data_IF_543732240696
#
_entry.id   IF_543732240696
#
_cell.length_a   1.000
_cell.length_b   1.000
_cell.length_c   1.000
_cell.angle_alpha   90.00
_cell.angle_beta   90.00
_cell.angle_gamma   90.00
#
_symmetry.space_group_name_H-M   'P 1'
#
loop_
_entity.id
_entity.type
_entity.pdbx_description
1 polymer ?
#
# COMPACT_ATOMS: atom_id res chain seq x y z
N UNK A 1 -37.28 -32.27 -47.62
CA UNK A 1 -38.01 -31.29 -48.04
C UNK A 1 -37.64 -30.08 -47.21
N UNK A 2 -37.44 -29.06 -47.98
CA UNK A 2 -37.09 -27.59 -48.07
C UNK A 2 -36.05 -26.98 -46.61
N UNK A 3 -34.77 -26.32 -46.69
CA UNK A 3 -34.19 -25.12 -46.87
C UNK A 3 -35.50 -24.05 -47.04
N UNK A 4 -34.83 -23.10 -46.31
CA UNK A 4 -34.99 -21.75 -46.34
C UNK A 4 -35.07 -20.93 -44.79
N UNK A 5 -33.65 -20.12 -44.91
CA UNK A 5 -32.95 -19.30 -44.78
C UNK A 5 -33.75 -18.11 -44.57
N UNK A 6 -32.73 -17.16 -43.33
CA UNK A 6 -33.04 -15.66 -43.63
C UNK A 6 -33.97 -14.90 -42.92
N UNK A 7 -33.97 -13.30 -42.03
CA UNK A 7 -32.78 -12.69 -41.63
C UNK A 7 -33.27 -11.83 -40.96
N UNK A 8 -32.72 -10.76 -39.86
CA UNK A 8 -31.92 -9.31 -39.15
C UNK A 8 -33.53 -9.00 -39.36
N UNK A 9 -33.48 -8.25 -37.99
CA UNK A 9 -32.81 -6.93 -37.62
C UNK A 9 -32.56 -6.66 -36.15
N UNK A 10 -31.31 -7.21 -35.69
CA UNK A 10 -30.17 -5.17 -35.08
C UNK A 10 -31.40 -4.39 -34.38
N UNK A 11 -31.30 -4.20 -33.25
CA UNK A 11 -30.58 -3.22 -32.71
C UNK A 11 -29.98 -3.42 -31.35
N UNK A 12 -28.01 -3.39 -31.68
CA UNK A 12 -27.33 -3.08 -30.62
C UNK A 12 -27.71 -2.17 -29.22
N UNK A 13 -27.58 -2.51 -28.19
CA UNK A 13 -26.71 -2.08 -27.22
C UNK A 13 -25.93 -3.01 -25.96
N UNK A 14 -24.94 -2.86 -26.46
CA UNK A 14 -23.64 -3.81 -25.52
C UNK A 14 -24.05 -3.29 -23.59
N UNK A 15 -24.70 -4.68 -23.56
CA UNK A 15 -23.97 -4.30 -21.80
C UNK A 15 -23.14 -5.43 -22.03
N UNK A 16 -21.68 -5.46 -22.03
CA UNK A 16 -21.52 -6.79 -21.60
C UNK A 16 -21.63 -6.57 -19.74
N UNK A 17 -22.06 -7.67 -18.81
CA UNK A 17 -21.62 -7.36 -17.71
C UNK A 17 -20.52 -6.99 -17.34
N UNK A 18 -19.83 -6.31 -16.75
CA UNK A 18 -19.16 -6.00 -15.78
C UNK A 18 -18.82 -7.31 -15.03
N UNK A 19 -17.58 -7.79 -15.16
CA UNK A 19 -17.02 -9.26 -14.61
C UNK A 19 -17.01 -8.18 -13.27
N UNK A 20 -17.95 -8.07 -12.18
CA UNK A 20 -17.73 -7.91 -10.82
C UNK A 20 -16.89 -8.77 -10.25
N UNK A 21 -15.60 -8.96 -10.38
CA UNK A 21 -14.64 -9.88 -9.29
C UNK A 21 -15.44 -9.80 -7.87
N UNK A 22 -15.76 -10.70 -8.09
CA UNK A 22 -16.61 -11.76 -6.99
C UNK A 22 -15.39 -11.77 -6.12
N UNK A 23 -14.91 -10.96 -5.00
CA UNK A 23 -14.22 -10.70 -3.88
C UNK A 23 -15.44 -12.36 -3.08
N UNK A 24 -15.05 -13.47 -3.39
CA UNK A 24 -15.71 -14.41 -2.72
C UNK A 24 -15.88 -13.61 -1.14
N UNK A 25 -16.80 -13.45 -1.10
CA UNK A 25 -17.91 -12.81 -0.31
C UNK A 25 -17.90 -13.99 0.92
N UNK A 26 -16.68 -13.95 1.82
CA UNK A 26 -16.56 -14.76 3.15
C UNK A 26 -17.41 -14.34 3.63
N UNK A 27 -18.89 -14.45 4.15
CA UNK A 27 -19.75 -14.34 4.97
C UNK A 27 -19.36 -13.31 6.34
N UNK A 28 -19.31 -12.52 6.62
CA UNK A 28 -19.11 -12.21 7.52
C UNK A 28 -19.62 -12.07 8.75
N UNK A 29 -19.68 -13.60 9.30
CA UNK A 29 -19.59 -13.74 10.50
C UNK A 29 -17.98 -13.16 11.31
N UNK A 30 -19.04 -11.68 11.95
CA UNK A 30 -18.08 -11.38 12.82
C UNK A 30 -17.28 -12.17 13.66
N UNK A 31 -16.20 -12.37 13.65
CA UNK A 31 -15.30 -13.35 14.15
C UNK A 31 -15.37 -12.22 15.23
N UNK A 32 -15.70 -13.37 16.88
CA UNK A 32 -14.98 -12.36 18.06
C UNK A 32 -13.51 -12.10 17.58
N UNK A 33 -13.33 -10.80 17.91
CA UNK A 33 -11.41 -10.41 17.49
C UNK A 33 -10.75 -10.95 18.74
N UNK A 34 -9.67 -11.65 18.68
CA UNK A 34 -9.01 -12.29 19.92
C UNK A 34 -8.12 -10.78 20.64
N UNK A 35 -8.07 -10.91 22.12
CA UNK A 35 -7.27 -10.00 23.13
C UNK A 35 -5.49 -10.35 22.13
N UNK A 36 -5.29 -8.80 21.77
CA UNK A 36 -3.28 -8.97 21.71
C UNK A 36 -2.61 -9.00 22.71
N UNK A 37 -2.01 -10.39 22.87
CA UNK A 37 -1.04 -10.56 23.58
C UNK A 37 -0.04 -11.16 22.95
N UNK A 38 1.41 -11.37 23.69
CA UNK A 38 2.57 -11.82 23.10
C UNK A 38 2.37 -13.45 23.19
N UNK A 39 1.10 -14.15 23.72
CA UNK A 39 1.04 -15.53 23.32
C UNK A 39 0.38 -15.77 22.08
N UNK A 40 -0.51 -14.97 22.12
CA UNK A 40 -1.98 -15.00 20.96
C UNK A 40 -1.43 -14.73 19.63
N UNK A 41 -0.12 -13.38 19.81
CA UNK A 41 0.51 -13.12 18.53
C UNK A 41 1.22 -13.80 18.13
N UNK A 42 1.92 -14.87 18.82
CA UNK A 42 2.84 -16.04 19.00
C UNK A 42 2.29 -17.28 18.19
N UNK A 43 1.51 -17.36 18.71
CA UNK A 43 0.11 -18.54 18.05
C UNK A 43 -0.21 -18.02 16.75
N UNK A 44 -0.49 -17.00 16.60
CA UNK A 44 -1.06 -16.64 15.20
C UNK A 44 0.14 -16.50 14.32
N UNK A 45 1.09 -16.34 14.28
CA UNK A 45 2.54 -16.01 13.71
C UNK A 45 2.53 -17.28 12.96
N UNK A 46 2.71 -18.24 13.64
CA UNK A 46 2.86 -19.97 13.75
C UNK A 46 1.92 -20.44 12.62
N UNK A 47 0.35 -19.95 12.91
CA UNK A 47 -0.34 -20.73 11.77
C UNK A 47 -0.44 -19.37 10.66
N UNK A 48 0.44 -18.88 10.38
CA UNK A 48 -0.30 -17.60 8.85
C UNK A 48 0.36 -18.53 7.71
N UNK A 49 0.16 -18.27 6.49
CA UNK A 49 0.69 -18.29 5.53
C UNK A 49 0.70 -17.01 4.79
N UNK A 50 1.59 -15.92 4.83
CA UNK A 50 1.23 -14.70 4.42
C UNK A 50 1.48 -14.71 2.66
N UNK A 51 0.35 -14.07 2.08
CA UNK A 51 0.62 -13.65 0.52
C UNK A 51 -0.19 -12.57 0.10
N UNK A 52 -0.04 -12.68 -1.41
CA UNK A 52 -0.70 -11.56 -1.84
C UNK A 52 -0.99 -11.69 -3.40
N UNK A 53 -2.45 -11.80 -3.63
CA UNK A 53 -2.25 -12.34 -5.47
C UNK A 53 -3.61 -11.61 -5.68
N UNK A 54 -3.18 -10.52 -6.52
CA UNK A 54 -4.10 -8.91 -6.91
C UNK A 54 -3.11 -8.29 -8.11
N UNK A 55 -4.16 -6.88 -8.32
CA UNK A 55 -2.89 -6.20 -8.91
C UNK A 55 -2.45 -5.71 -8.01
N UNK A 56 -0.97 -5.24 -9.05
CA UNK A 56 0.47 -4.63 -8.59
C UNK A 56 1.29 -3.93 -9.84
N UNK A 57 1.66 -2.83 -9.46
CA UNK A 57 2.51 -1.75 -11.05
C UNK A 57 3.50 -2.73 -10.98
N UNK A 58 4.20 -3.85 -11.22
CA UNK A 58 5.07 -4.01 -11.57
C UNK A 58 5.22 -4.13 -13.36
N UNK A 59 5.82 -3.50 -14.12
CA UNK A 59 5.89 -3.32 -15.35
C UNK A 59 6.89 -4.32 -16.14
N UNK A 60 6.03 -5.13 -16.92
CA UNK A 60 6.27 -6.18 -17.67
C UNK A 60 7.12 -6.17 -18.97
N UNK A 61 6.95 -4.62 -19.51
CA UNK A 61 7.34 -4.44 -21.16
C UNK A 61 8.48 -3.38 -20.28
N UNK A 62 9.03 -2.88 -19.17
CA UNK A 62 9.91 -2.30 -19.68
C UNK A 62 10.70 -2.61 -18.32
N UNK A 63 11.88 -3.14 -18.17
CA UNK A 63 12.96 -3.58 -17.39
C UNK A 63 13.16 -2.09 -16.75
N UNK A 64 13.38 -2.15 -14.98
CA UNK A 64 13.69 -0.74 -14.76
C UNK A 64 15.01 -0.85 -14.93
N UNK A 65 15.47 0.49 -14.38
CA UNK A 65 16.25 1.27 -14.64
C UNK A 65 17.40 0.14 -13.77
N UNK A 66 18.92 -0.13 -13.92
CA UNK A 66 20.13 -1.13 -13.56
C UNK A 66 19.76 -1.01 -11.94
N UNK A 67 19.73 0.75 -11.25
CA UNK A 67 19.80 1.13 -9.71
C UNK A 67 18.25 0.95 -9.52
N UNK A 68 16.70 0.64 -10.31
CA UNK A 68 15.83 0.99 -9.98
C UNK A 68 15.56 -0.87 -9.07
N UNK A 69 16.33 -1.78 -9.88
CA UNK A 69 15.84 -3.02 -9.53
C UNK A 69 16.49 -3.09 -7.73
N UNK A 70 17.55 -2.72 -7.11
CA UNK A 70 17.86 -2.49 -5.75
C UNK A 70 16.54 -2.07 -5.15
N UNK A 71 15.66 -1.19 -5.74
CA UNK A 71 14.57 -0.25 -4.89
C UNK A 71 13.31 -1.21 -5.27
N UNK A 72 13.00 -1.76 -5.95
CA UNK A 72 11.79 -3.12 -6.47
C UNK A 72 11.14 -3.83 -5.12
N UNK A 73 12.49 -4.06 -4.20
CA UNK A 73 11.89 -4.13 -2.57
C UNK A 73 11.03 -3.44 -1.87
N UNK A 74 10.66 -1.78 -2.12
CA UNK A 74 10.24 -1.15 -1.43
C UNK A 74 8.97 -1.20 -1.22
N UNK A 75 8.31 -1.26 -2.56
CA UNK A 75 6.95 -1.49 -2.70
C UNK A 75 6.43 -2.90 -2.18
N UNK A 76 7.54 -4.24 -2.58
CA UNK A 76 6.89 -5.39 -2.03
C UNK A 76 7.17 -5.22 -0.50
N UNK A 77 7.95 -4.69 0.31
CA UNK A 77 7.93 -4.67 1.84
C UNK A 77 6.91 -3.89 2.10
N UNK A 78 6.51 -2.57 1.46
CA UNK A 78 5.11 -1.93 1.77
C UNK A 78 3.87 -2.62 1.19
N UNK A 79 4.13 -3.44 0.48
CA UNK A 79 2.82 -4.40 0.84
C UNK A 79 2.80 -5.51 1.60
N UNK A 80 3.21 -6.24 1.88
CA UNK A 80 3.82 -7.29 2.82
C UNK A 80 3.40 -6.63 4.12
N UNK A 81 3.75 -5.16 4.05
CA UNK A 81 3.54 -4.47 5.91
C UNK A 81 1.66 -3.81 5.67
N UNK A 82 1.21 -4.34 4.57
CA UNK A 82 0.11 -3.25 4.83
C UNK A 82 -0.81 -4.92 4.69
N UNK A 83 -0.55 -6.00 4.27
CA UNK A 83 -1.46 -7.32 3.70
C UNK A 83 -1.33 -8.09 5.42
N UNK A 84 -0.05 -7.70 6.41
CA UNK A 84 0.15 -8.31 7.59
C UNK A 84 -0.98 -7.36 8.62
N UNK A 85 -0.72 -5.65 8.50
CA UNK A 85 -1.45 -5.07 9.25
C UNK A 85 -3.01 -5.11 8.84
N UNK A 86 -3.73 -5.51 7.98
CA UNK A 86 -4.80 -6.03 7.35
C UNK A 86 -5.50 -7.51 8.06
N UNK A 87 -4.19 -8.25 8.15
CA UNK A 87 -4.74 -9.77 9.05
C UNK A 87 -4.59 -9.53 10.60
N UNK A 88 -3.94 -8.75 10.80
CA UNK A 88 -3.74 -8.19 12.18
C UNK A 88 -5.23 -7.44 12.21
N UNK A 89 -5.44 -6.75 11.93
CA UNK A 89 -6.57 -6.08 12.45
C UNK A 89 -8.22 -6.89 12.22
N UNK A 90 -8.11 -7.51 11.14
CA UNK A 90 -9.11 -8.89 11.12
C UNK A 90 -9.36 -9.60 12.52
N UNK A 91 -7.82 -10.06 12.58
CA UNK A 91 -7.53 -11.19 13.83
C UNK A 91 -7.84 -10.66 15.53
N UNK A 92 -7.11 -8.90 15.37
CA UNK A 92 -6.90 -8.81 17.03
C UNK A 92 -7.80 -7.64 17.24
N UNK A 93 -8.28 -7.25 18.27
CA UNK A 93 -8.38 -6.10 19.25
C UNK A 93 -7.67 -5.19 19.63
N UNK A 94 -7.54 -4.13 18.90
CA UNK A 94 -6.99 -2.93 18.87
C UNK A 94 -7.30 -1.57 19.82
N UNK A 95 -6.79 -1.23 20.88
CA UNK A 95 -7.43 -0.05 21.29
C UNK A 95 -6.94 1.27 20.36
N UNK A 96 -8.07 1.74 20.41
CA UNK A 96 -7.71 2.93 19.50
C UNK A 96 -6.72 4.03 19.93
N UNK A 97 -6.41 4.12 21.11
CA UNK A 97 -4.91 4.62 22.11
C UNK A 97 -3.61 3.78 21.49
N UNK A 98 -3.69 2.87 20.77
CA UNK A 98 -1.96 2.30 20.82
C UNK A 98 -2.38 2.74 19.50
N UNK A 99 -0.55 2.80 19.33
CA UNK A 99 0.63 3.04 18.30
C UNK A 99 1.16 2.17 18.00
N UNK A 100 0.37 1.30 16.87
CA UNK A 100 1.07 0.03 16.26
C UNK A 100 1.99 0.51 15.22
N UNK A 101 3.14 -0.32 15.60
CA UNK A 101 3.87 0.03 13.99
C UNK A 101 4.30 -1.68 13.41
N UNK A 102 3.97 -1.76 12.56
CA UNK A 102 4.48 -2.97 11.69
C UNK A 102 5.86 -2.99 10.68
N UNK A 103 6.79 -3.37 10.84
CA UNK A 103 8.29 -3.04 10.27
C UNK A 103 8.42 -4.26 9.55
N UNK A 104 8.68 -4.03 8.39
CA UNK A 104 9.09 -6.00 7.47
C UNK A 104 10.61 -5.20 7.27
N UNK A 105 11.41 -6.53 7.08
CA UNK A 105 12.66 -6.18 6.42
C UNK A 105 12.63 -7.56 5.30
N UNK A 106 13.21 -7.01 4.00
CA UNK A 106 13.54 -8.12 2.99
C UNK A 106 14.69 -7.36 2.76
N UNK A 107 15.50 -8.93 3.11
CA UNK A 107 16.46 -8.88 2.95
C UNK A 107 17.16 -8.91 1.28
N UNK A 108 17.92 -7.89 0.76
CA UNK A 108 18.35 -8.99 -1.00
C UNK A 108 19.23 -9.71 -0.51
N UNK A 109 20.33 -9.98 -0.09
CA UNK A 109 20.79 -11.21 -0.04
C UNK A 109 19.68 -12.56 -0.63
N UNK A 110 19.27 -12.82 0.65
CA UNK A 110 18.13 -13.77 0.85
C UNK A 110 17.59 -13.84 -0.37
N UNK A 111 16.98 -13.01 -1.14
CA UNK A 111 16.26 -12.71 -1.97
C UNK A 111 16.55 -12.77 -3.48
N UNK A 112 17.94 -12.27 -3.78
CA UNK A 112 18.96 -11.75 -4.45
C UNK A 112 18.55 -12.81 -6.25
N UNK A 113 18.28 -13.79 -6.07
CA UNK A 113 18.25 -14.79 -6.81
C UNK A 113 16.61 -14.91 -7.12
N UNK A 114 15.86 -15.04 -6.67
CA UNK A 114 14.71 -14.78 -6.88
C UNK A 114 14.30 -13.41 -7.68
N UNK A 115 15.30 -12.57 -7.63
CA UNK A 115 15.11 -11.34 -8.25
C UNK A 115 15.77 -11.08 -9.43
N UNK A 116 17.12 -11.36 -9.40
CA UNK A 116 18.19 -11.61 -10.44
C UNK A 116 17.43 -12.16 -11.83
N UNK A 117 16.93 -13.17 -11.26
CA UNK A 117 16.35 -14.75 -12.20
C UNK A 117 15.05 -14.08 -13.09
N UNK A 118 13.93 -13.58 -12.21
CA UNK A 118 12.64 -13.19 -12.13
C UNK A 118 12.33 -11.38 -13.11
N UNK A 119 13.46 -11.30 -12.88
CA UNK A 119 13.14 -9.12 -13.10
C UNK A 119 12.92 -8.94 -14.92
N UNK A 120 11.96 -8.76 -15.56
CA UNK A 120 11.03 -7.81 -14.81
C UNK A 120 9.88 -9.16 -14.56
N UNK A 121 9.56 -8.84 -12.90
CA UNK A 121 8.43 -10.07 -12.40
C UNK A 121 7.63 -10.09 -13.39
N UNK A 122 7.46 -10.97 -13.76
CA UNK A 122 6.08 -11.82 -14.76
C UNK A 122 4.90 -11.74 -13.70
N UNK A 123 3.69 -11.39 -14.57
CA UNK A 123 2.41 -11.68 -13.81
C UNK A 123 2.18 -12.89 -13.93
N UNK A 124 1.22 -13.29 -13.37
CA UNK A 124 1.17 -15.04 -12.91
C UNK A 124 1.65 -15.76 -12.38
N UNK A 125 3.21 -15.69 -12.39
CA UNK A 125 4.36 -16.16 -12.16
C UNK A 125 4.09 -15.84 -10.19
N UNK A 126 4.39 -16.93 -9.53
CA UNK A 126 4.52 -17.29 -7.76
C UNK A 126 5.79 -17.17 -7.97
N UNK A 127 6.04 -15.65 -6.38
CA UNK A 127 7.32 -15.52 -5.98
C UNK A 127 7.09 -15.22 -4.79
N UNK A 128 8.09 -16.30 -4.12
CA UNK A 128 7.94 -16.22 -2.48
C UNK A 128 8.89 -15.82 -1.77
N UNK A 129 8.93 -14.94 -1.46
CA UNK A 129 10.22 -14.17 -0.59
C UNK A 129 10.44 -14.24 0.62
N UNK A 130 11.02 -14.07 1.33
CA UNK A 130 11.47 -14.25 2.99
C UNK A 130 11.50 -12.87 3.51
N UNK A 131 11.04 -12.49 4.70
CA UNK A 131 11.29 -11.32 5.47
C UNK A 131 11.06 -11.64 6.83
N UNK A 132 11.72 -10.43 7.42
CA UNK A 132 11.45 -10.44 9.15
C UNK A 132 10.24 -9.38 8.97
N UNK A 133 9.48 -10.06 10.11
CA UNK A 133 8.78 -8.99 10.97
C UNK A 133 8.88 -8.62 12.19
N UNK A 134 9.06 -7.35 12.51
CA UNK A 134 8.39 -6.63 14.10
C UNK A 134 7.37 -5.69 13.93
N UNK A 135 7.05 -6.42 15.01
CA UNK A 135 5.81 -5.54 15.73
C UNK A 135 6.09 -4.73 16.83
N UNK A 136 5.50 -3.31 17.09
CA UNK A 136 5.73 -2.80 18.11
C UNK A 136 4.62 -1.92 18.29
N UNK A 137 4.49 -1.94 20.32
CA UNK A 137 3.63 -0.28 20.52
C UNK A 137 4.42 0.69 20.79
N UNK A 138 4.74 1.94 20.05
CA UNK A 138 4.87 3.18 20.50
C UNK A 138 4.43 3.54 21.63
N UNK A 139 3.37 3.60 22.17
CA UNK A 139 3.17 3.91 23.67
C UNK A 139 4.30 3.59 24.75
N UNK A 140 4.93 5.03 25.22
CA UNK A 140 5.46 4.51 26.45
C UNK A 140 4.78 3.63 27.40
N UNK A 141 3.39 4.03 27.73
CA UNK A 141 2.62 3.07 29.03
C UNK A 141 2.35 1.74 28.32
N UNK A 142 2.67 1.30 27.17
CA UNK A 142 2.04 0.03 26.77
C UNK A 142 3.63 -0.76 25.78
N UNK A 143 4.62 -0.70 26.09
CA UNK A 143 5.82 -0.42 25.36
C UNK A 143 5.96 -2.50 24.85
N UNK A 144 5.63 -2.69 23.36
CA UNK A 144 6.06 -3.87 23.79
C UNK A 144 6.84 -3.91 22.26
N UNK A 145 7.33 -5.01 22.24
CA UNK A 145 8.34 -5.50 20.58
C UNK A 145 8.22 -7.44 20.79
N UNK A 146 7.48 -7.07 19.21
CA UNK A 146 7.76 -8.60 18.52
C UNK A 146 8.65 -8.62 17.79
N UNK A 147 9.40 -9.75 17.72
CA UNK A 147 10.27 -10.06 16.75
C UNK A 147 10.19 -11.35 16.15
N UNK A 148 9.51 -11.84 14.36
CA UNK A 148 9.48 -13.09 14.10
C UNK A 148 10.92 -12.85 12.68
N UNK A 149 11.44 -14.04 12.36
CA UNK A 149 12.62 -14.09 11.32
C UNK A 149 12.25 -15.29 10.42
N UNK A 150 12.28 -15.13 9.23
CA UNK A 150 12.60 -16.64 8.56
C UNK A 150 11.13 -16.25 7.91
N UNK A 151 10.22 -15.62 8.17
CA UNK A 151 8.95 -15.33 7.29
C UNK A 151 9.12 -15.74 5.82
N UNK A 152 7.65 -16.17 5.32
CA UNK A 152 7.29 -16.23 4.26
C UNK A 152 6.36 -15.42 3.70
N UNK A 153 6.66 -14.87 2.27
CA UNK A 153 5.29 -14.10 1.79
C UNK A 153 5.54 -14.48 0.38
N UNK A 154 4.08 -15.36 0.13
CA UNK A 154 4.13 -15.28 -1.54
C UNK A 154 3.17 -14.15 -2.18
N UNK A 155 4.15 -13.48 -3.02
CA UNK A 155 3.44 -12.91 -4.35
C UNK A 155 3.34 -13.75 -5.10
N UNK A 156 1.84 -12.60 -6.17
CA UNK A 156 1.22 -12.87 -7.62
C UNK A 156 0.46 -12.30 -7.94
N UNK A 157 1.53 -11.07 -9.03
CA UNK A 157 0.45 -9.83 -9.95
C UNK A 157 -0.24 -11.06 -10.76
N UNK A 158 -1.67 -10.55 -10.57
CA UNK A 158 -3.02 -11.30 -11.02
C UNK A 158 -2.15 -10.90 -12.95
N UNK A 159 -2.57 -9.67 -13.10
CA UNK A 159 -2.36 -8.81 -14.17
C UNK A 159 -1.12 -8.61 -15.20
N UNK A 160 -0.34 -8.90 -16.20
CA UNK A 160 -0.11 -8.18 -17.20
C UNK A 160 0.12 -6.95 -17.24
N UNK A 161 0.61 -5.95 -16.86
CA UNK A 161 1.12 -4.66 -16.73
C UNK A 161 2.01 -3.90 -17.59
N UNK A 162 1.38 -2.85 -18.80
CA UNK A 162 2.53 -2.47 -19.47
C UNK A 162 1.98 -0.38 -19.40
N UNK A 163 3.37 -0.56 -20.40
CA UNK A 163 3.24 1.37 -20.16
C UNK A 163 1.98 1.36 -21.11
N UNK A 164 1.30 0.78 -22.07
CA UNK A 164 -0.22 0.69 -22.77
C UNK A 164 -1.19 0.65 -22.74
N UNK A 165 -1.46 0.18 -21.14
CA UNK A 165 -2.67 -0.55 -20.66
C UNK A 165 -2.68 0.00 -19.03
N UNK A 166 -2.46 1.20 -18.81
CA UNK A 166 -2.58 1.96 -17.55
C UNK A 166 -3.38 2.19 -17.05
N UNK A 167 -4.65 2.09 -16.43
CA UNK A 167 -5.81 2.69 -15.56
C UNK A 167 -5.84 3.17 -14.55
N UNK A 168 -7.12 3.83 -13.72
CA UNK A 168 -7.19 4.55 -12.89
C UNK A 168 -6.82 3.56 -12.03
N UNK A 169 -7.20 2.40 -11.71
CA UNK A 169 -7.32 1.57 -10.19
C UNK A 169 -5.83 1.17 -10.12
N UNK A 170 -4.90 1.32 -11.36
CA UNK A 170 -3.13 0.73 -10.97
C UNK A 170 -2.62 2.15 -10.79
N UNK A 171 -2.94 3.21 -11.01
CA UNK A 171 -2.14 4.54 -10.53
C UNK A 171 -2.79 4.65 -8.81
N UNK A 172 -3.79 4.59 -8.67
CA UNK A 172 -4.02 4.66 -7.57
C UNK A 172 -2.82 3.60 -6.58
N UNK A 173 -2.91 2.14 -6.79
CA UNK A 173 -1.62 1.49 -6.29
C UNK A 173 -0.53 2.06 -6.60
N UNK A 174 0.15 2.58 -7.44
CA UNK A 174 1.46 3.45 -7.85
C UNK A 174 1.38 4.67 -6.10
N UNK A 175 0.24 5.70 -6.84
CA UNK A 175 0.34 6.94 -5.87
C UNK A 175 0.42 6.28 -3.91
N UNK A 176 -0.61 5.16 -3.59
CA UNK A 176 -0.36 4.53 -2.41
C UNK A 176 0.83 3.92 -2.08
N UNK A 177 1.58 3.65 -2.63
CA UNK A 177 3.13 3.14 -2.76
C UNK A 177 3.90 4.08 -2.80
N UNK A 178 4.05 5.29 -2.86
CA UNK A 178 4.99 6.15 -3.19
C UNK A 178 5.25 6.42 -1.98
N UNK A 179 4.52 6.90 -1.03
CA UNK A 179 4.58 7.09 0.49
C UNK A 179 3.91 6.29 1.76
N UNK A 180 4.12 5.04 1.10
CA UNK A 180 3.96 3.76 2.08
C UNK A 180 2.51 4.26 2.84
N UNK A 181 1.50 4.49 2.07
CA UNK A 181 0.49 4.87 2.64
C UNK A 181 -1.23 3.94 2.47
N UNK A 182 -0.60 2.61 2.50
CA UNK A 182 -2.19 2.05 2.26
C UNK A 182 -2.99 1.77 2.98
N UNK A 183 -3.50 2.82 4.15
CA UNK A 183 -3.60 3.17 5.66
C UNK A 183 -5.01 3.00 5.27
N UNK A 184 -5.57 2.63 6.56
CA UNK A 184 -7.15 2.76 6.54
C UNK A 184 -7.23 3.31 7.61
N UNK A 185 -7.70 4.22 8.21
CA UNK A 185 -8.41 5.18 9.18
C UNK A 185 -8.82 4.10 10.68
N UNK A 186 -9.50 2.74 9.46
CA UNK A 186 -9.94 1.72 10.43
C UNK A 186 -9.07 0.53 10.84
N UNK A 187 -7.58 0.91 10.57
CA UNK A 187 -6.81 0.26 10.85
C UNK A 187 -5.69 0.57 11.34
N UNK A 188 -5.22 0.68 13.12
CA UNK A 188 -4.49 1.37 14.04
C UNK A 188 -2.84 0.79 13.28
N UNK A 189 -3.05 -0.34 12.45
CA UNK A 189 -1.84 -1.36 12.57
C UNK A 189 -1.56 -0.78 11.09
N UNK A 190 -2.30 -0.01 9.97
CA UNK A 190 -1.46 0.05 8.71
C UNK A 190 -1.30 1.91 9.17
N UNK A 191 -1.19 2.34 10.18
CA UNK A 191 -0.60 3.94 10.29
C UNK A 191 0.93 4.17 10.07
N UNK A 192 0.95 4.71 9.16
CA UNK A 192 3.27 4.86 8.79
C UNK A 192 3.57 6.24 10.39
N UNK A 193 3.70 6.05 10.80
CA UNK A 193 4.56 6.43 11.84
C UNK A 193 5.48 7.33 11.32
N UNK A 194 5.67 8.64 11.45
CA UNK A 194 6.46 9.23 10.14
C UNK A 194 7.32 9.37 11.60
N UNK A 195 9.13 9.59 11.64
CA UNK A 195 9.70 10.11 12.40
C UNK A 195 10.99 10.78 11.90
N UNK A 196 10.78 11.14 10.58
CA UNK A 196 11.77 12.18 10.24
C UNK A 196 11.52 13.51 10.27
N UNK A 197 12.30 14.48 9.90
CA UNK A 197 12.84 16.12 10.60
C UNK A 197 11.95 16.59 9.89
N UNK A 198 11.33 15.93 8.63
CA UNK A 198 10.63 16.92 7.89
C UNK A 198 9.03 17.12 8.48
N UNK A 199 8.50 15.86 9.32
CA UNK A 199 7.41 15.31 9.69
C UNK A 199 7.69 16.10 11.20
N UNK A 200 8.46 16.48 11.45
CA UNK A 200 8.20 16.87 13.16
C UNK A 200 8.10 18.28 12.83
N UNK A 201 8.87 18.89 11.83
CA UNK A 201 8.35 20.26 10.99
C UNK A 201 6.95 20.56 10.67
N UNK A 202 6.51 19.61 10.33
CA UNK A 202 4.92 19.71 9.63
C UNK A 202 4.24 19.75 11.19
N UNK A 203 4.70 18.73 11.76
CA UNK A 203 3.62 18.42 13.24
C UNK A 203 4.11 19.94 14.06
N UNK A 204 5.13 20.70 14.01
CA UNK A 204 4.79 22.06 14.65
C UNK A 204 4.47 22.95 13.98
N UNK A 205 4.60 22.69 12.89
CA UNK A 205 3.30 23.79 11.61
C UNK A 205 1.87 23.36 11.74
N UNK A 206 1.69 22.09 12.05
CA UNK A 206 0.04 22.18 12.25
C UNK A 206 -0.37 22.35 13.55
N UNK A 207 0.37 22.51 14.64
CA UNK A 207 0.35 22.47 16.11
C UNK A 207 -0.11 23.97 16.31
N UNK A 208 0.70 25.07 15.23
CA UNK A 208 0.50 26.40 15.39
C UNK A 208 -0.40 27.12 14.65
N UNK A 209 -1.09 26.09 13.51
CA UNK A 209 -2.18 26.89 12.91
C UNK A 209 -1.90 26.74 11.43
N UNK A 210 -0.33 26.63 11.45
CA UNK A 210 0.42 27.19 9.90
C UNK A 210 0.26 26.35 9.05
N UNK A 211 -1.08 25.60 8.27
CA UNK A 211 -1.77 24.63 7.74
C UNK A 211 -1.23 24.61 6.39
N UNK A 212 -1.49 25.90 5.73
CA UNK A 212 -0.71 26.12 4.17
C UNK A 212 0.96 25.50 4.63
N UNK A 213 1.51 26.18 5.12
CA UNK A 213 2.80 25.93 5.50
C UNK A 213 3.41 23.89 5.47
N UNK A 214 2.42 23.51 6.14
CA UNK A 214 2.10 22.32 6.41
C UNK A 214 2.35 21.19 4.96
N UNK A 215 1.04 21.74 4.42
CA UNK A 215 0.48 21.52 3.17
C UNK A 215 1.86 21.33 1.60
N UNK A 216 2.79 22.50 1.98
CA UNK A 216 3.54 22.64 1.09
C UNK A 216 4.66 21.69 1.36
N UNK A 217 5.34 21.23 2.94
CA UNK A 217 5.89 20.19 3.13
C UNK A 217 5.75 19.23 3.39
N UNK A 218 4.18 18.72 3.61
CA UNK A 218 4.00 17.37 2.53
C UNK A 218 3.76 16.97 1.19
N UNK A 219 4.08 18.03 0.19
CA UNK A 219 3.49 17.95 -1.01
C UNK A 219 5.33 18.04 -1.42
N UNK A 220 6.01 18.83 -0.86
CA UNK A 220 7.74 18.53 -1.42
C UNK A 220 7.97 17.16 -0.79
N UNK A 221 7.85 16.84 -0.09
CA UNK A 221 7.97 15.08 0.29
C UNK A 221 7.70 14.91 -0.50
N UNK A 222 6.36 14.44 -0.58
CA UNK A 222 5.34 13.69 -1.97
C UNK A 222 6.07 13.88 -3.19
N UNK A 223 6.54 14.89 -3.34
CA UNK A 223 7.20 15.00 -4.76
C UNK A 223 8.51 14.91 -5.08
N UNK A 224 9.23 14.32 -4.17
CA UNK A 224 10.60 13.66 -4.02
C UNK A 224 10.67 12.44 -3.85
N UNK A 225 9.49 11.86 -3.46
CA UNK A 225 9.22 10.36 -3.25
C UNK A 225 9.13 10.16 -4.40
N UNK A 226 8.24 10.41 -5.21
CA UNK A 226 7.21 10.23 -6.41
C UNK A 226 8.13 10.46 -7.41
N UNK A 227 8.79 11.42 -7.33
CA UNK A 227 10.29 11.69 -8.85
C UNK A 227 11.61 11.25 -8.16
N UNK A 228 11.44 9.86 -7.28
CA UNK A 228 12.75 9.40 -7.15
C UNK A 228 12.59 7.83 -7.86
N UNK A 229 13.50 7.14 -8.00
CA UNK A 229 13.61 5.71 -8.24
C UNK A 229 13.75 4.86 -6.44
N UNK A 230 14.03 5.32 -5.90
CA UNK A 230 13.84 5.22 -4.37
C UNK A 230 12.06 5.15 -3.81
N UNK A 231 11.34 5.51 -4.39
CA UNK A 231 10.00 5.97 -3.95
C UNK A 231 9.02 5.19 -5.19
N UNK A 232 9.45 5.46 -6.04
CA UNK A 232 8.86 5.01 -7.62
C UNK A 232 9.76 4.36 -8.58
N UNK A 233 10.22 2.57 -8.89
CA UNK A 233 11.02 2.20 -9.33
C UNK A 233 10.67 2.68 -11.09
N UNK A 234 9.98 2.60 -11.30
CA UNK A 234 9.62 3.01 -12.84
C UNK A 234 9.23 4.35 -13.02
N UNK A 235 10.09 5.23 -14.30
CA UNK A 235 9.79 6.44 -14.20
C UNK A 235 8.74 6.73 -15.09
N UNK A 236 7.93 5.69 -15.78
CA UNK A 236 6.43 5.80 -16.52
C UNK A 236 5.18 6.49 -15.49
N UNK A 237 6.06 6.21 -14.05
CA UNK A 237 4.56 6.26 -13.20
C UNK A 237 5.44 7.21 -12.44
N UNK A 238 6.32 8.56 -12.82
CA UNK A 238 6.23 10.05 -12.03
C UNK A 238 5.37 10.80 -12.15
N UNK A 239 4.83 11.50 -10.89
CA UNK A 239 3.76 12.23 -10.78
C UNK A 239 4.05 13.56 -9.46
N UNK A 240 3.48 14.34 -9.58
CA UNK A 240 3.74 15.50 -8.64
C UNK A 240 2.52 15.56 -7.91
N UNK A 241 2.12 15.44 -6.62
CA UNK A 241 1.31 15.48 -5.83
C UNK A 241 1.09 17.04 -5.40
N UNK A 242 -0.24 17.37 -5.49
CA UNK A 242 -0.89 18.62 -4.39
C UNK A 242 -1.37 18.19 -3.21
N UNK A 243 -1.13 18.41 -1.96
CA UNK A 243 -2.20 18.18 -0.66
C UNK A 243 -3.10 19.53 -0.78
N UNK A 244 -4.13 19.06 -0.93
CA UNK A 244 -5.50 20.36 -0.75
C UNK A 244 -5.60 20.56 0.70
N UNK A 245 -6.18 19.51 1.56
CA UNK A 245 -6.28 19.66 2.69
C UNK A 245 -5.79 18.73 3.85
N UNK A 246 -5.65 18.95 4.86
CA UNK A 246 -5.43 18.53 5.98
C UNK A 246 -6.55 18.31 7.73
N UNK A 247 -7.21 17.56 7.27
CA UNK A 247 -8.10 17.26 8.80
C UNK A 247 -7.28 16.66 9.84
N UNK A 248 -7.36 17.49 10.95
CA UNK A 248 -6.65 16.68 12.18
C UNK A 248 -7.95 16.18 12.51
N UNK A 249 -7.53 14.84 13.14
CA UNK A 249 -8.46 13.60 13.38
C UNK A 249 -8.07 13.86 14.87
N UNK A 250 -7.40 13.40 15.88
CA UNK A 250 -6.73 12.97 16.99
C UNK A 250 -5.74 13.37 17.50
N UNK A 251 -4.92 14.44 18.61
CA UNK A 251 -4.61 13.97 19.79
C UNK A 251 -3.95 13.13 20.47
N UNK A 252 -3.30 11.93 19.95
CA UNK A 252 -3.02 10.63 20.34
C UNK A 252 -3.05 11.09 22.40
N UNK A 253 -3.75 10.97 23.03
CA UNK A 253 -3.91 11.16 24.62
C UNK A 253 -2.45 10.94 24.87
N UNK A 254 -2.05 11.69 26.08
CA UNK A 254 -0.57 11.45 26.73
C UNK A 254 0.55 11.10 26.07
N UNK A 255 0.60 11.58 24.55
CA UNK A 255 1.69 11.40 23.30
C UNK A 255 1.82 13.26 22.75
N UNK A 256 2.76 12.83 22.32
CA UNK A 256 3.45 14.26 21.27
C UNK A 256 2.43 13.78 19.44
N UNK A 257 2.42 12.51 19.28
CA UNK A 257 1.93 12.13 18.26
C UNK A 257 0.47 13.23 17.88
N UNK A 258 0.13 13.13 16.10
CA UNK A 258 -1.19 14.05 16.26
C UNK A 258 -1.10 13.04 15.09
N UNK A 259 -2.63 12.92 15.18
CA UNK A 259 -3.43 11.90 14.01
C UNK A 259 -4.06 12.83 12.91
N UNK A 260 -3.56 12.66 11.84
CA UNK A 260 -4.34 13.74 10.90
C UNK A 260 -4.70 12.96 9.19
N UNK A 261 -5.81 13.22 8.56
CA UNK A 261 -6.22 13.46 7.15
C UNK A 261 -5.66 13.96 6.02
N UNK A 262 -5.16 13.63 5.31
CA UNK A 262 -4.27 14.63 4.09
C UNK A 262 -5.65 14.36 2.73
N UNK A 263 -6.11 15.41 1.69
CA UNK A 263 -6.31 14.93 0.77
C UNK A 263 -5.31 15.37 -0.17
N UNK A 264 -5.37 14.78 -1.10
CA UNK A 264 -4.62 15.45 -2.15
C UNK A 264 -4.84 14.64 -3.63
N UNK A 265 -4.08 15.70 -4.50
CA UNK A 265 -4.08 14.98 -6.11
C UNK A 265 -2.89 14.90 -6.77
N UNK A 266 -2.63 13.45 -7.69
CA UNK A 266 -1.47 13.81 -8.29
C UNK A 266 -1.66 13.66 -9.66
N UNK A 267 -0.71 14.35 -10.54
CA UNK A 267 -0.83 14.30 -11.63
C UNK A 267 0.56 13.54 -12.64
N UNK A 268 0.70 12.36 -13.47
CA UNK A 268 1.61 11.75 -13.57
C UNK A 268 2.03 12.33 -15.13
N UNK A 269 3.48 12.96 -14.97
CA UNK A 269 3.92 13.36 -15.90
C UNK A 269 4.67 13.16 -17.22
N UNK A 270 4.36 11.29 -17.29
CA UNK A 270 4.91 11.01 -18.32
C UNK A 270 3.68 9.64 -19.05
N UNK A 271 2.41 10.29 -18.93
CA UNK A 271 1.23 9.62 -19.30
C UNK A 271 0.56 10.77 -19.82
N UNK A 272 0.96 10.98 -20.96
CA UNK A 272 -0.31 11.62 -21.65
C UNK A 272 -1.68 11.41 -21.71
N UNK A 273 -3.09 12.37 -21.45
CA UNK A 273 -4.24 12.09 -21.75
C UNK A 273 -4.51 11.43 -20.48
N UNK A 274 -4.04 11.13 -19.34
CA UNK A 274 -4.52 10.72 -17.80
C UNK A 274 -5.17 11.54 -17.44
N UNK A 275 -6.28 11.68 -16.39
CA UNK A 275 -7.22 12.27 -15.59
C UNK A 275 -5.81 12.53 -14.13
N UNK A 276 -5.92 13.81 -13.71
CA UNK A 276 -5.69 13.72 -12.27
C UNK A 276 -6.10 12.65 -11.45
N UNK A 277 -5.86 12.09 -10.44
CA UNK A 277 -5.84 11.21 -9.48
C UNK A 277 -6.24 11.93 -8.18
N UNK A 278 -7.57 11.87 -7.80
CA UNK A 278 -7.38 12.32 -6.35
C UNK A 278 -7.51 11.29 -5.13
N UNK A 279 -6.73 11.28 -4.36
CA UNK A 279 -6.21 10.51 -2.81
C UNK A 279 -6.61 10.70 -1.85
N UNK A 280 -7.05 10.12 -0.46
CA UNK A 280 -6.91 10.41 0.55
C UNK A 280 -5.66 8.96 1.41
N UNK A 281 -4.91 9.77 2.67
CA UNK A 281 -4.25 9.20 3.64
C UNK A 281 -4.12 9.59 5.10
N UNK A 282 -3.59 8.47 5.56
CA UNK A 282 -3.74 8.77 6.86
C UNK A 282 -2.57 8.60 7.83
N UNK A 283 -1.91 9.83 8.25
CA UNK A 283 -0.48 10.21 8.86
C UNK A 283 -0.73 10.64 10.44
N UNK A 284 0.04 9.70 10.76
CA UNK A 284 0.76 9.58 12.08
C UNK A 284 2.23 10.15 12.62
N UNK A 285 2.50 11.61 13.07
CA UNK A 285 3.48 12.20 13.25
C UNK A 285 3.85 13.21 14.34
#
# INVERSE_FOLDING_TARGET
MKKILLILSSLSFGITPAATVVSCFRKSIEKEKIQLTVESMNDWIENQNFGYEGGFYFLEDTPPEEQAYLNIFKPLRHKIENVIADEINETFKSNEDDLWEIYVWLSWSENNEIINQNIPFKSKNKYELKFELTIYNNNPNKYLKLEYKNLKFNFKQKEKISTKNVNQNLLHLVVNNADYYENDIKNPFSWSTKSKIIFEKTKDAIKNNEIENAKKMISEYLNYRSNTTEGIPFKEFYFDSTVNDIDLIEKVDETDYIRFKISSNSVFKNLVGIPEIDWEAIYVI
#
